data_IF_275554702225
#
_entry.id   IF_275554702225
#
_cell.length_a   1.000
_cell.length_b   1.000
_cell.length_c   1.000
_cell.angle_alpha   90.00
_cell.angle_beta   90.00
_cell.angle_gamma   90.00
#
_symmetry.space_group_name_H-M   'P 1'
#
loop_
_entity.id
_entity.type
_entity.pdbx_description
1 polymer ?
#
# COMPACT_ATOMS: atom_id res chain seq x y z
N UNK A 1 -39.20 -18.84 -42.12
CA UNK A 1 -37.96 -19.72 -41.09
C UNK A 1 -37.45 -19.39 -40.07
N UNK A 2 -38.17 -17.82 -39.44
CA UNK A 2 -38.28 -17.19 -38.00
C UNK A 2 -38.76 -17.76 -36.98
N UNK A 3 -40.00 -18.51 -37.22
CA UNK A 3 -40.82 -18.77 -36.06
C UNK A 3 -40.59 -20.81 -36.01
N UNK A 4 -39.46 -21.20 -36.61
CA UNK A 4 -38.58 -22.41 -36.54
C UNK A 4 -38.09 -22.88 -35.48
N UNK A 5 -37.37 -21.29 -35.67
CA UNK A 5 -36.20 -21.37 -34.49
C UNK A 5 -37.00 -20.57 -32.76
N UNK A 6 -37.82 -20.18 -33.01
CA UNK A 6 -38.69 -19.80 -31.78
C UNK A 6 -39.58 -21.09 -31.63
N UNK A 7 -40.14 -21.56 -31.95
CA UNK A 7 -41.06 -23.14 -31.68
C UNK A 7 -40.10 -24.11 -30.81
N UNK A 8 -38.67 -23.82 -31.72
CA UNK A 8 -37.29 -25.09 -30.65
C UNK A 8 -37.45 -24.36 -29.52
N UNK A 9 -36.97 -23.23 -29.65
CA UNK A 9 -36.29 -22.88 -27.67
C UNK A 9 -37.66 -22.67 -27.17
N UNK A 10 -39.53 -22.53 -27.20
CA UNK A 10 -39.80 -23.03 -26.00
C UNK A 10 -40.13 -24.51 -25.82
N UNK A 11 -39.49 -25.39 -26.61
CA UNK A 11 -39.67 -26.66 -26.59
C UNK A 11 -38.84 -26.94 -25.97
N UNK A 12 -37.37 -26.71 -26.33
CA UNK A 12 -36.18 -26.75 -25.67
C UNK A 12 -35.89 -26.42 -24.33
N UNK A 13 -36.54 -25.65 -23.73
CA UNK A 13 -36.47 -25.00 -22.27
C UNK A 13 -36.99 -26.29 -20.90
N UNK A 14 -37.63 -27.11 -21.65
CA UNK A 14 -38.31 -27.99 -21.24
C UNK A 14 -37.72 -29.58 -21.02
N UNK A 15 -36.79 -29.89 -22.08
CA UNK A 15 -36.30 -30.84 -21.64
C UNK A 15 -34.34 -30.92 -22.34
N UNK A 16 -33.39 -31.15 -21.79
CA UNK A 16 -31.93 -31.10 -22.32
C UNK A 16 -31.04 -30.22 -22.75
N UNK A 17 -30.88 -29.16 -22.17
CA UNK A 17 -30.29 -28.35 -23.21
C UNK A 17 -28.62 -28.55 -23.49
N UNK A 18 -28.46 -28.75 -24.80
CA UNK A 18 -27.30 -29.42 -25.43
C UNK A 18 -26.75 -27.64 -26.07
N UNK A 19 -25.34 -27.76 -25.12
CA UNK A 19 -24.37 -26.51 -25.57
C UNK A 19 -24.65 -26.04 -26.95
N UNK A 20 -25.20 -26.97 -28.28
CA UNK A 20 -24.94 -26.62 -29.61
C UNK A 20 -26.03 -25.56 -29.58
N UNK A 21 -27.47 -25.76 -29.22
CA UNK A 21 -28.66 -24.57 -29.24
C UNK A 21 -28.46 -23.55 -28.17
N UNK A 22 -27.88 -23.43 -27.53
CA UNK A 22 -27.01 -22.25 -26.84
C UNK A 22 -25.64 -21.07 -27.85
N UNK A 23 -24.84 -21.76 -28.60
CA UNK A 23 -24.19 -21.22 -29.68
C UNK A 23 -25.12 -20.34 -30.92
N UNK A 24 -25.96 -21.43 -30.97
CA UNK A 24 -26.80 -21.16 -31.91
C UNK A 24 -27.62 -19.87 -31.83
N UNK A 25 -27.93 -19.34 -30.66
CA UNK A 25 -28.89 -18.48 -30.22
C UNK A 25 -28.32 -17.26 -29.79
N UNK A 26 -26.89 -17.34 -29.67
CA UNK A 26 -26.08 -16.22 -29.21
C UNK A 26 -25.54 -15.77 -31.01
N UNK A 27 -25.42 -16.53 -31.86
CA UNK A 27 -25.03 -16.70 -33.62
C UNK A 27 -26.16 -15.29 -34.02
N UNK A 28 -27.55 -16.08 -33.93
CA UNK A 28 -28.47 -15.40 -33.62
C UNK A 28 -29.00 -13.85 -33.89
N UNK A 29 -28.88 -13.71 -31.58
CA UNK A 29 -28.81 -12.42 -31.28
C UNK A 29 -27.94 -11.47 -32.58
N UNK A 30 -26.58 -12.01 -32.53
CA UNK A 30 -25.58 -11.39 -32.81
C UNK A 30 -26.02 -11.01 -34.40
N UNK A 31 -26.72 -11.93 -35.71
CA UNK A 31 -27.35 -11.53 -36.75
C UNK A 31 -28.12 -10.29 -36.39
N UNK A 32 -28.71 -9.91 -35.24
CA UNK A 32 -30.41 -9.00 -35.11
C UNK A 32 -29.53 -7.54 -34.79
N UNK A 33 -28.59 -7.64 -33.96
CA UNK A 33 -27.12 -6.82 -33.50
C UNK A 33 -26.77 -5.61 -34.82
N UNK A 34 -26.48 -6.75 -35.52
CA UNK A 34 -25.07 -5.96 -36.20
C UNK A 34 -25.78 -4.92 -37.36
N UNK A 35 -26.85 -4.96 -38.40
CA UNK A 35 -27.68 -4.16 -38.69
C UNK A 35 -28.12 -2.99 -37.87
N UNK A 36 -28.10 -3.18 -37.06
CA UNK A 36 -28.43 -2.11 -35.92
C UNK A 36 -27.25 -1.70 -35.49
N UNK A 37 -26.20 -2.06 -36.03
CA UNK A 37 -25.03 -1.07 -35.49
C UNK A 37 -24.77 0.08 -36.94
N UNK A 38 -25.14 -0.48 -37.88
CA UNK A 38 -24.37 0.30 -39.36
C UNK A 38 -25.63 1.11 -39.65
N UNK A 39 -26.62 1.19 -39.04
CA UNK A 39 -27.81 2.04 -39.40
C UNK A 39 -27.67 3.43 -38.06
N UNK A 40 -26.52 3.69 -37.32
CA UNK A 40 -26.72 4.44 -36.56
C UNK A 40 -25.81 5.90 -37.08
N UNK A 41 -26.38 6.14 -38.39
CA UNK A 41 -26.16 7.30 -38.87
C UNK A 41 -26.96 8.70 -38.04
N UNK A 42 -26.56 9.04 -36.92
CA UNK A 42 -26.93 10.14 -36.31
C UNK A 42 -25.97 11.50 -36.36
N UNK A 43 -26.31 11.92 -37.34
CA UNK A 43 -25.79 13.56 -37.77
C UNK A 43 -24.64 13.82 -38.02
N UNK A 44 -24.10 13.07 -39.57
CA UNK A 44 -23.57 14.13 -40.07
C UNK A 44 -21.72 14.44 -40.10
N UNK A 45 -21.30 14.56 -39.23
CA UNK A 45 -19.84 15.24 -38.78
C UNK A 45 -19.27 14.93 -38.13
N UNK A 46 -18.62 13.91 -37.82
CA UNK A 46 -17.14 13.53 -37.02
C UNK A 46 -16.72 12.40 -36.81
N UNK A 47 -16.75 10.86 -37.35
CA UNK A 47 -16.05 10.22 -36.88
C UNK A 47 -14.58 9.56 -37.98
N UNK A 48 -14.78 10.53 -39.16
CA UNK A 48 -13.61 10.21 -39.98
C UNK A 48 -12.17 11.64 -39.73
N UNK A 49 -12.32 12.31 -38.86
CA UNK A 49 -11.16 13.26 -38.47
C UNK A 49 -10.77 12.76 -37.49
N UNK A 50 -11.61 11.81 -36.16
CA UNK A 50 -11.04 11.60 -34.73
C UNK A 50 -10.88 9.79 -35.44
N UNK A 51 -11.18 9.81 -36.79
CA UNK A 51 -10.11 8.23 -36.94
C UNK A 51 -9.17 8.42 -37.52
N UNK A 52 -8.74 9.83 -38.03
CA UNK A 52 -7.43 9.89 -38.82
C UNK A 52 -6.86 10.49 -37.46
N UNK A 53 -6.94 11.26 -36.30
CA UNK A 53 -6.92 11.97 -35.38
C UNK A 53 -6.15 11.23 -34.26
N UNK A 54 -7.07 9.65 -34.22
CA UNK A 54 -6.48 8.93 -33.50
C UNK A 54 -5.57 7.78 -34.19
N UNK A 55 -5.63 7.60 -35.36
CA UNK A 55 -4.39 7.11 -36.25
C UNK A 55 -3.13 8.29 -36.34
N UNK A 56 -3.20 9.59 -36.36
CA UNK A 56 -1.74 9.97 -36.24
C UNK A 56 -1.37 10.17 -34.72
N UNK A 57 -1.98 10.01 -33.89
CA UNK A 57 -1.77 10.04 -32.31
C UNK A 57 -1.39 8.46 -31.96
N UNK A 58 -1.62 7.57 -32.68
CA UNK A 58 -1.17 6.20 -33.18
C UNK A 58 -0.22 5.75 -33.53
N UNK A 59 0.39 6.99 -34.90
CA UNK A 59 0.95 6.02 -35.39
C UNK A 59 2.04 7.06 -34.74
N UNK A 60 2.28 8.02 -34.37
CA UNK A 60 3.01 9.15 -33.12
C UNK A 60 3.52 8.16 -32.04
N UNK A 61 2.73 7.93 -31.14
CA UNK A 61 2.74 6.86 -30.41
C UNK A 61 3.40 5.39 -30.35
N UNK A 62 2.96 4.79 -31.68
CA UNK A 62 3.86 4.01 -32.40
C UNK A 62 5.21 3.97 -32.62
N UNK A 63 5.55 5.01 -33.02
CA UNK A 63 7.32 5.95 -33.26
C UNK A 63 7.86 6.15 -32.04
N UNK A 64 7.00 7.01 -31.09
CA UNK A 64 7.59 6.80 -29.71
C UNK A 64 7.89 6.00 -28.78
N UNK A 65 6.99 5.04 -29.02
CA UNK A 65 7.21 3.75 -27.91
C UNK A 65 8.18 2.79 -28.99
N UNK A 66 8.33 2.80 -30.25
CA UNK A 66 9.56 2.37 -31.19
C UNK A 66 11.08 3.04 -30.98
N UNK A 67 11.08 4.35 -30.55
CA UNK A 67 12.12 5.46 -30.15
C UNK A 67 12.55 4.66 -28.47
N UNK A 68 11.39 4.20 -27.83
CA UNK A 68 11.00 4.51 -26.56
C UNK A 68 12.40 2.68 -26.24
N UNK A 69 11.85 1.76 -27.05
CA UNK A 69 11.96 0.25 -27.56
C UNK A 69 13.29 0.37 -28.09
N UNK A 70 14.09 1.05 -28.61
CA UNK A 70 15.36 1.28 -28.85
C UNK A 70 16.45 1.46 -28.15
N UNK A 71 15.59 2.42 -27.06
CA UNK A 71 16.31 2.42 -25.70
C UNK A 71 15.90 1.10 -24.62
N UNK A 72 15.13 1.21 -24.62
CA UNK A 72 14.92 -0.25 -23.71
C UNK A 72 15.35 -1.76 -23.71
N UNK A 73 16.56 -2.20 -24.76
CA UNK A 73 16.94 -3.47 -24.97
C UNK A 73 18.33 -3.32 -23.76
N UNK A 74 18.13 -2.39 -22.94
CA UNK A 74 18.61 -2.68 -21.43
C UNK A 74 17.47 -2.41 -20.68
N UNK A 75 16.30 -3.79 -20.27
CA UNK A 75 15.32 -3.77 -19.48
C UNK A 75 16.14 -4.10 -18.10
N UNK A 76 16.15 -2.71 -17.52
CA UNK A 76 16.26 -2.97 -15.96
C UNK A 76 14.48 -2.31 -15.07
N UNK A 77 13.47 -3.00 -14.95
CA UNK A 77 12.82 -2.20 -14.31
C UNK A 77 12.81 -1.04 -13.36
N UNK A 78 12.55 0.04 -13.87
CA UNK A 78 12.83 1.25 -13.50
C UNK A 78 11.97 1.63 -12.09
N UNK A 79 12.28 0.75 -10.67
CA UNK A 79 12.37 0.80 -10.00
C UNK A 79 12.94 2.50 -9.29
N UNK A 80 12.26 3.58 -9.25
CA UNK A 80 12.94 4.37 -8.89
C UNK A 80 13.34 4.66 -7.13
N UNK A 81 14.28 4.33 -6.41
CA UNK A 81 14.88 4.10 -5.24
C UNK A 81 15.30 5.48 -5.15
N UNK A 82 14.35 6.85 -4.26
CA UNK A 82 14.73 7.40 -3.87
C UNK A 82 14.45 7.10 -2.15
N UNK A 83 16.14 6.94 -2.54
CA UNK A 83 17.15 7.46 -1.36
C UNK A 83 17.04 8.91 -0.75
N UNK A 84 16.67 9.31 -0.33
CA UNK A 84 16.11 10.30 0.75
C UNK A 84 16.56 10.50 2.17
N UNK A 85 18.26 9.86 2.30
CA UNK A 85 18.34 10.59 4.20
C UNK A 85 18.80 11.96 3.56
N UNK A 86 17.48 12.77 4.36
CA UNK A 86 17.76 14.12 4.43
C UNK A 86 18.72 13.80 5.84
N UNK A 87 19.70 15.11 5.96
CA UNK A 87 20.63 14.93 7.23
C UNK A 87 20.10 15.32 7.78
N UNK A 88 20.08 14.67 8.77
CA UNK A 88 19.18 15.61 10.53
C UNK A 88 19.77 16.59 11.13
N UNK A 89 20.48 17.05 10.60
CA UNK A 89 21.22 18.54 10.95
C UNK A 89 20.32 19.62 10.63
N UNK A 90 19.91 19.29 9.72
CA UNK A 90 19.19 20.44 8.66
C UNK A 90 17.69 20.50 8.90
N UNK A 91 16.87 19.90 9.52
CA UNK A 91 15.57 19.76 10.31
C UNK A 91 15.98 20.03 11.12
N UNK A 92 16.58 20.04 12.12
CA UNK A 92 16.74 20.51 13.62
C UNK A 92 17.20 22.22 13.57
N UNK A 93 18.12 22.67 12.53
CA UNK A 93 18.70 23.77 12.60
C UNK A 93 17.07 24.49 11.75
N UNK A 94 16.56 24.43 11.07
CA UNK A 94 15.37 24.83 10.65
C UNK A 94 13.80 25.00 11.20
N UNK A 95 13.31 24.26 12.07
CA UNK A 95 12.67 24.05 12.98
C UNK A 95 13.14 25.17 14.74
N UNK A 96 14.49 24.79 15.03
CA UNK A 96 14.81 25.72 15.63
C UNK A 96 14.74 27.82 15.29
N UNK A 97 14.61 27.58 13.50
CA UNK A 97 14.62 29.02 13.15
C UNK A 97 13.25 29.29 13.45
N UNK A 98 12.03 28.80 12.84
CA UNK A 98 10.79 28.46 12.97
C UNK A 98 10.31 28.74 14.36
N UNK A 99 10.69 28.69 15.69
CA UNK A 99 10.29 28.49 16.51
C UNK A 99 10.87 29.98 17.21
N UNK A 100 11.97 30.84 16.49
CA UNK A 100 12.02 31.69 16.86
C UNK A 100 11.64 33.03 16.80
N UNK A 101 11.14 32.62 15.31
CA UNK A 101 10.29 33.65 14.61
C UNK A 101 8.57 33.68 15.02
N UNK A 102 8.08 32.29 15.43
CA UNK A 102 6.50 32.61 15.89
C UNK A 102 6.66 33.17 17.23
N UNK A 103 7.71 33.29 18.57
CA UNK A 103 8.02 33.90 19.24
C UNK A 103 8.45 34.89 19.57
N UNK A 104 9.34 35.55 18.69
CA UNK A 104 9.87 36.80 18.17
C UNK A 104 8.38 38.09 17.47
N UNK A 105 7.00 37.18 17.11
CA UNK A 105 6.45 38.31 16.31
C UNK A 105 5.53 38.18 17.57
N UNK A 106 4.73 36.98 18.57
CA UNK A 106 4.19 37.33 19.70
C UNK A 106 4.62 38.11 20.69
N UNK A 107 5.75 37.93 21.05
CA UNK A 107 5.98 39.13 22.02
C UNK A 107 6.29 40.80 21.04
N UNK A 108 6.34 40.80 19.86
CA UNK A 108 5.84 42.29 19.42
C UNK A 108 4.73 42.69 19.51
N UNK A 109 4.07 41.50 19.25
CA UNK A 109 2.44 41.99 19.41
C UNK A 109 1.97 42.28 20.97
N UNK A 110 2.77 42.07 21.83
CA UNK A 110 2.01 42.45 23.07
C UNK A 110 2.43 43.71 23.66
N UNK A 111 3.61 44.48 23.47
CA UNK A 111 3.86 45.90 23.51
C UNK A 111 3.44 46.99 22.85
N UNK A 112 2.84 47.41 23.67
CA UNK A 112 2.56 49.31 24.02
C UNK A 112 3.06 49.62 24.83
N UNK A 113 4.27 50.71 25.40
CA UNK A 113 4.75 51.36 26.18
C UNK A 113 5.97 50.39 27.21
N UNK A 114 7.23 51.43 26.76
CA UNK A 114 8.40 51.73 27.52
C UNK A 114 8.98 50.83 28.98
N UNK A 115 8.63 49.48 28.94
CA UNK A 115 9.85 48.82 29.93
C UNK A 115 10.25 47.09 29.09
N UNK A 116 11.57 47.94 28.34
CA UNK A 116 12.62 46.43 27.46
C UNK A 116 12.76 46.04 28.79
N UNK A 117 13.36 45.68 29.40
CA UNK A 117 14.12 45.06 30.60
C UNK A 117 13.14 44.00 31.18
N UNK A 118 11.78 43.72 31.25
CA UNK A 118 11.11 42.83 31.65
C UNK A 118 10.70 41.74 30.68
N UNK A 119 10.64 42.71 29.57
CA UNK A 119 9.71 41.58 28.54
C UNK A 119 11.57 40.45 28.16
N UNK A 120 12.35 40.55 28.24
CA UNK A 120 13.75 39.75 28.37
C UNK A 120 13.70 38.59 29.75
N UNK A 121 13.66 38.93 30.26
CA UNK A 121 13.16 37.71 31.48
C UNK A 121 11.96 37.12 30.89
N UNK A 122 10.53 37.72 30.90
CA UNK A 122 9.38 37.33 30.44
C UNK A 122 9.68 36.44 29.44
N UNK A 123 10.40 36.61 28.22
CA UNK A 123 10.67 36.07 26.91
C UNK A 123 11.53 34.51 27.21
N UNK A 124 12.35 35.08 27.87
CA UNK A 124 13.57 33.80 28.65
C UNK A 124 13.13 32.81 29.59
N UNK A 125 11.88 33.04 30.33
CA UNK A 125 10.98 31.86 31.10
C UNK A 125 10.21 31.50 30.22
N UNK A 126 9.48 32.11 29.18
CA UNK A 126 8.04 31.22 28.16
C UNK A 126 9.76 30.48 27.19
N UNK A 127 10.54 30.65 26.77
CA UNK A 127 11.45 30.18 26.06
C UNK A 127 11.85 29.25 26.89
N UNK A 128 12.13 28.48 28.59
CA UNK A 128 12.38 27.90 29.14
C UNK A 128 11.18 27.00 29.31
N UNK A 129 10.21 27.56 29.48
CA UNK A 129 8.85 26.68 29.89
C UNK A 129 8.15 25.99 28.56
N UNK A 130 7.91 26.73 26.81
CA UNK A 130 8.05 25.99 25.71
C UNK A 130 9.22 24.46 25.34
N UNK A 131 10.65 25.24 25.90
CA UNK A 131 11.52 23.98 25.88
C UNK A 131 11.52 22.55 26.75
N UNK A 132 10.92 22.55 27.58
CA UNK A 132 10.70 21.74 28.89
C UNK A 132 9.19 20.68 28.18
N UNK A 133 8.42 21.66 27.49
CA UNK A 133 7.51 20.76 26.92
C UNK A 133 7.86 20.76 25.60
N UNK A 134 8.21 21.04 25.27
CA UNK A 134 9.04 20.40 23.77
C UNK A 134 9.85 19.23 23.81
N UNK A 135 10.38 19.46 25.05
CA UNK A 135 11.65 18.17 25.84
C UNK A 135 10.76 16.92 26.40
N UNK A 136 9.34 17.57 26.45
CA UNK A 136 8.38 16.16 26.89
C UNK A 136 7.93 15.78 25.74
N UNK A 137 8.04 16.48 24.69
CA UNK A 137 7.60 16.00 23.20
C UNK A 137 8.75 15.33 22.39
N UNK A 138 9.71 15.40 22.60
CA UNK A 138 11.58 14.82 22.46
C UNK A 138 10.37 12.88 22.31
N UNK A 139 10.63 12.45 21.30
CA UNK A 139 10.68 10.91 20.89
C UNK A 139 11.78 10.39 22.02
N UNK A 140 11.43 9.71 23.02
CA UNK A 140 12.39 9.03 23.77
C UNK A 140 13.62 8.79 23.24
N UNK A 141 14.71 9.31 22.80
CA UNK A 141 15.82 8.83 22.35
C UNK A 141 16.03 7.09 22.63
N UNK A 142 15.62 6.57 23.87
CA UNK A 142 16.30 5.15 23.87
C UNK A 142 14.74 4.72 23.29
N UNK A 143 13.90 5.03 23.20
CA UNK A 143 12.91 4.31 22.55
C UNK A 143 12.78 4.32 21.30
N UNK A 144 13.59 5.16 20.42
CA UNK A 144 14.26 5.37 18.81
C UNK A 144 14.84 4.56 18.47
N UNK A 145 16.05 4.42 19.14
CA UNK A 145 17.30 3.56 19.50
C UNK A 145 16.65 1.96 19.13
N UNK A 146 15.97 2.08 20.66
CA UNK A 146 15.44 0.84 20.13
C UNK A 146 14.14 0.04 19.09
N UNK A 147 13.50 0.90 18.34
CA UNK A 147 13.06 0.73 17.43
C UNK A 147 13.88 0.27 16.09
N UNK A 148 15.12 1.03 15.86
CA UNK A 148 15.91 1.34 15.13
C UNK A 148 16.63 -0.29 15.27
N UNK A 149 17.65 -0.52 16.42
CA UNK A 149 17.73 -1.75 16.61
C UNK A 149 16.80 -2.80 16.22
N UNK A 150 15.77 -2.88 16.35
CA UNK A 150 15.07 -3.98 16.37
C UNK A 150 14.58 -4.49 15.10
N UNK A 151 14.72 -3.16 14.39
CA UNK A 151 14.56 -3.33 12.60
C UNK A 151 15.87 -3.67 11.92
N UNK A 152 16.89 -3.15 12.77
CA UNK A 152 18.10 -3.52 12.19
C UNK A 152 18.07 -5.52 12.58
N UNK A 153 17.93 -5.71 13.63
CA UNK A 153 17.73 -7.35 13.80
C UNK A 153 17.11 -7.95 12.97
N UNK A 154 15.47 -7.36 12.54
CA UNK A 154 14.60 -7.71 11.39
C UNK A 154 15.32 -8.15 10.10
N UNK A 155 15.86 -6.76 9.83
CA UNK A 155 16.11 -6.97 8.28
C UNK A 155 17.41 -7.71 8.15
N UNK A 156 18.82 -7.93 9.53
CA UNK A 156 19.67 -8.69 9.07
C UNK A 156 18.83 -10.51 9.06
N UNK A 157 17.88 -10.24 10.02
CA UNK A 157 17.25 -12.10 9.73
C UNK A 157 16.76 -12.14 7.94
N UNK A 158 16.19 -11.33 7.90
CA UNK A 158 15.47 -11.48 6.37
C UNK A 158 16.45 -11.85 5.65
N UNK A 159 17.66 -10.64 4.93
CA UNK A 159 18.76 -10.88 4.30
C UNK A 159 19.55 -12.40 4.34
N UNK A 160 19.50 -12.94 5.72
CA UNK A 160 20.00 -14.25 6.12
C UNK A 160 18.91 -15.34 5.58
N UNK A 161 17.82 -15.03 5.32
CA UNK A 161 16.32 -15.91 5.10
C UNK A 161 16.38 -16.10 3.34
N UNK A 162 16.25 -14.61 3.27
CA UNK A 162 15.90 -14.47 1.55
C UNK A 162 17.23 -14.22 0.49
N UNK A 163 18.20 -13.73 1.50
CA UNK A 163 19.48 -13.41 0.71
C UNK A 163 18.86 -11.79 -0.60
N UNK A 164 19.78 -12.03 -1.95
CA UNK A 164 19.45 -11.76 -2.88
C UNK A 164 18.27 -11.21 -3.23
N UNK A 165 17.01 -12.41 -2.86
CA UNK A 165 15.96 -12.10 -2.99
C UNK A 165 15.02 -11.04 -2.28
N UNK A 166 15.60 -10.78 -1.54
CA UNK A 166 14.98 -9.61 -0.39
C UNK A 166 14.85 -7.89 -0.86
N UNK A 167 14.44 -7.57 -1.01
CA UNK A 167 14.27 -5.86 -1.16
C UNK A 167 13.60 -5.10 0.08
N UNK A 168 14.27 -4.41 0.52
CA UNK A 168 14.00 -3.59 1.69
C UNK A 168 13.32 -2.37 1.30
N UNK A 169 11.94 -1.48 1.72
CA UNK A 169 11.53 -0.44 1.55
C UNK A 169 11.15 -0.08 0.69
N UNK A 170 10.06 -1.18 -0.47
CA UNK A 170 9.27 -1.31 -1.58
C UNK A 170 8.45 -0.13 -1.38
N UNK A 171 8.77 0.58 -2.63
CA UNK A 171 7.67 2.05 -2.74
C UNK A 171 6.77 1.68 -3.95
N UNK A 172 5.56 1.63 -4.15
CA UNK A 172 4.76 1.28 -5.01
C UNK A 172 4.05 2.64 -5.38
N UNK A 173 3.94 2.93 -6.69
CA UNK A 173 3.47 4.00 -7.04
C UNK A 173 2.33 3.58 -8.44
N UNK A 174 1.36 3.98 -8.31
CA UNK A 174 0.21 3.73 -9.26
C UNK A 174 0.47 4.98 -10.28
N UNK A 175 -0.22 4.75 -11.29
CA UNK A 175 -0.66 5.42 -12.34
C UNK A 175 -1.31 6.91 -12.10
N UNK A 176 -2.25 6.88 -11.01
CA UNK A 176 -2.79 7.87 -10.24
C UNK A 176 -1.61 8.52 -9.45
N UNK A 177 -0.63 8.48 -9.37
CA UNK A 177 0.27 8.93 -8.47
C UNK A 177 -0.34 8.54 -6.62
N UNK A 178 -0.75 7.64 -6.72
CA UNK A 178 -1.16 6.68 -5.15
C UNK A 178 0.28 6.26 -4.77
N UNK A 179 0.64 6.45 -3.49
CA UNK A 179 1.99 6.29 -2.84
C UNK A 179 1.85 4.64 -2.20
N UNK A 180 2.33 3.50 -1.33
CA UNK A 180 2.32 2.51 -1.07
C UNK A 180 3.75 2.46 -0.87
N UNK A 181 4.09 2.60 0.50
CA UNK A 181 5.37 1.84 0.81
C UNK A 181 5.53 0.75 1.79
N UNK A 182 5.80 -0.42 1.53
CA UNK A 182 5.90 -1.63 2.70
C UNK A 182 7.63 -1.50 3.24
N UNK A 183 7.52 -2.30 3.65
CA UNK A 183 8.91 -2.83 5.11
C UNK A 183 9.58 -3.62 3.75
N UNK A 184 9.26 -4.42 2.88
CA UNK A 184 10.02 -4.98 2.15
C UNK A 184 9.28 -6.15 1.00
N UNK A 185 10.19 -6.71 0.30
CA UNK A 185 9.53 -7.60 -0.84
C UNK A 185 10.61 -8.79 -1.41
N UNK A 186 9.56 -9.64 -1.50
CA UNK A 186 10.60 -11.34 -1.84
C UNK A 186 10.40 -11.31 -3.18
N UNK A 187 11.83 -11.93 -3.76
CA UNK A 187 11.52 -11.89 -5.80
C UNK A 187 11.92 -13.60 -5.70
N UNK A 188 11.52 -14.71 -6.50
CA UNK A 188 11.95 -15.24 -6.84
C UNK A 188 12.11 -15.54 -8.25
N UNK A 189 13.37 -15.61 -9.33
CA UNK A 189 13.91 -15.98 -10.30
C UNK A 189 13.03 -14.48 -11.25
N UNK A 190 13.29 -13.64 -10.53
CA UNK A 190 13.48 -11.60 -11.25
C UNK A 190 11.62 -11.79 -11.04
N UNK A 191 10.75 -12.61 -10.39
CA UNK A 191 9.48 -12.28 -10.02
C UNK A 191 8.68 -12.01 -8.59
N UNK A 192 8.24 -11.01 -8.64
CA UNK A 192 7.75 -11.00 -7.81
C UNK A 192 6.72 -11.82 -6.73
N UNK A 193 7.05 -12.11 -5.69
CA UNK A 193 6.45 -13.54 -5.08
C UNK A 193 5.59 -12.87 -3.72
N UNK A 194 5.80 -11.91 -2.74
CA UNK A 194 4.70 -11.83 -1.61
C UNK A 194 5.68 -9.94 -1.23
N UNK A 195 4.99 -9.49 -0.14
CA UNK A 195 5.27 -8.51 0.58
C UNK A 195 5.54 -8.94 2.24
N UNK A 196 6.87 -8.16 2.33
CA UNK A 196 7.38 -7.79 3.90
C UNK A 196 6.57 -7.09 4.96
N UNK A 197 5.96 -7.23 6.18
CA UNK A 197 5.53 -6.01 7.03
C UNK A 197 6.02 -6.22 8.13
N UNK A 198 7.08 -5.02 8.62
CA UNK A 198 7.30 -5.30 9.90
C UNK A 198 6.81 -4.64 10.92
N UNK A 199 6.04 -5.27 12.24
CA UNK A 199 5.47 -4.58 13.19
C UNK A 199 5.81 -4.67 14.49
N UNK A 200 5.92 -3.53 14.87
CA UNK A 200 6.84 -3.60 16.41
C UNK A 200 5.41 -2.64 17.38
N UNK A 201 5.37 -4.27 17.96
CA UNK A 201 3.81 -4.23 18.91
C UNK A 201 4.49 -3.97 20.34
N UNK A 202 3.96 -2.85 21.11
CA UNK A 202 4.30 -3.09 22.81
C UNK A 202 3.05 -4.10 23.31
N UNK A 203 2.99 -4.47 24.52
CA UNK A 203 1.98 -5.12 25.21
C UNK A 203 0.49 -4.59 24.78
N UNK A 204 0.06 -3.42 24.66
CA UNK A 204 -1.41 -2.50 24.92
C UNK A 204 -1.56 -2.54 23.29
N UNK A 205 -0.59 -3.38 22.47
CA UNK A 205 -0.68 -2.73 20.68
C UNK A 205 -1.47 -4.42 20.09
N UNK A 206 -1.62 -4.91 20.90
CA UNK A 206 -2.15 -6.63 20.08
C UNK A 206 -3.67 -6.98 20.03
N UNK A 207 -4.29 -5.74 20.78
CA UNK A 207 -5.94 -6.14 20.92
C UNK A 207 -5.76 -4.67 19.39
N UNK A 208 -5.68 -4.20 19.05
CA UNK A 208 -5.37 -3.35 17.79
C UNK A 208 -5.15 -3.36 16.71
N UNK A 209 -3.77 -4.90 16.63
CA UNK A 209 -3.33 -5.21 15.50
C UNK A 209 -4.18 -5.87 14.24
N UNK A 210 -5.33 -6.53 14.93
CA UNK A 210 -5.73 -7.05 13.74
C UNK A 210 -7.06 -6.10 12.95
N UNK A 211 -7.08 -4.47 13.80
CA UNK A 211 -7.23 -3.48 12.99
C UNK A 211 -6.16 -2.91 12.18
N UNK A 212 -5.45 -2.77 12.72
CA UNK A 212 -4.26 -2.07 11.76
C UNK A 212 -3.98 -3.23 10.41
N UNK A 213 -3.70 -4.26 10.38
CA UNK A 213 -3.50 -5.48 9.42
C UNK A 213 -4.87 -5.20 8.29
N UNK A 214 -5.81 -5.61 9.41
CA UNK A 214 -6.98 -4.77 7.97
C UNK A 214 -7.13 -3.91 7.66
N UNK A 215 -7.07 -3.04 7.88
CA UNK A 215 -6.67 -1.67 7.45
C UNK A 215 -5.75 -1.96 6.00
N UNK A 216 -4.29 -2.24 6.04
CA UNK A 216 -3.71 -2.11 5.62
C UNK A 216 -3.76 -3.14 4.77
N UNK A 217 -4.91 -4.42 4.50
CA UNK A 217 -4.60 -5.22 3.59
C UNK A 217 -5.81 -4.78 3.08
N UNK A 218 -6.91 -3.85 3.15
CA UNK A 218 -7.44 -2.98 2.29
C UNK A 218 -6.74 -2.00 2.10
N UNK A 219 -5.58 -1.18 2.24
CA UNK A 219 -5.23 -0.59 1.38
C UNK A 219 -4.65 -0.97 0.51
N UNK A 220 -3.74 -2.63 0.06
CA UNK A 220 -3.53 -3.21 -0.76
C UNK A 220 -4.37 -3.28 -1.79
N UNK A 221 -5.31 -3.96 -1.48
CA UNK A 221 -6.39 -4.58 -1.96
C UNK A 221 -7.43 -3.33 -2.92
N UNK A 222 -7.47 -2.37 -2.88
CA UNK A 222 -7.41 -0.77 -3.31
C UNK A 222 -6.35 -0.43 -4.33
N UNK A 223 -4.96 -0.95 -3.58
CA UNK A 223 -4.13 -0.80 -5.21
C UNK A 223 -4.19 -2.20 -5.93
N UNK A 224 -4.76 -2.44 -6.50
CA UNK A 224 -5.48 -3.54 -7.29
C UNK A 224 -4.17 -4.72 -6.89
N UNK A 225 -3.34 -4.88 -5.68
CA UNK A 225 -2.27 -6.01 -5.22
C UNK A 225 -3.07 -7.20 -4.48
N UNK A 226 -3.20 -8.08 -5.31
CA UNK A 226 -3.90 -9.15 -4.54
C UNK A 226 -2.96 -10.39 -4.28
N UNK A 227 -1.47 -10.41 -3.55
CA UNK A 227 -0.29 -10.79 -3.47
C UNK A 227 -0.13 -11.45 -2.10
N UNK A 228 0.77 -12.60 -1.82
CA UNK A 228 0.69 -13.37 -0.99
C UNK A 228 1.57 -11.68 0.10
N UNK A 229 0.95 -11.80 1.44
CA UNK A 229 1.84 -10.91 2.59
C UNK A 229 2.26 -11.26 3.69
N UNK A 230 3.47 -11.34 4.62
CA UNK A 230 4.12 -11.82 5.38
C UNK A 230 4.26 -10.56 6.32
N UNK A 231 3.62 -11.07 7.71
CA UNK A 231 3.94 -10.04 8.81
C UNK A 231 4.64 -10.62 9.49
N UNK A 232 5.49 -9.84 9.87
CA UNK A 232 6.94 -9.87 11.06
C UNK A 232 6.67 -9.42 12.25
N UNK A 233 5.63 -9.95 13.52
CA UNK A 233 5.41 -9.09 14.53
C UNK A 233 6.30 -9.34 15.61
N UNK A 234 7.12 -8.13 15.87
CA UNK A 234 8.12 -8.17 17.11
C UNK A 234 7.75 -7.74 18.39
N UNK A 235 7.33 -7.85 19.44
CA UNK A 235 7.50 -7.60 20.53
C UNK A 235 8.66 -8.46 21.62
N UNK A 236 8.49 -7.83 22.76
CA UNK A 236 9.14 -7.74 24.41
C UNK A 236 8.02 -8.90 24.80
N UNK A 237 6.73 -8.56 24.67
CA UNK A 237 5.67 -9.67 25.81
C UNK A 237 4.96 -10.34 24.70
N UNK A 238 5.54 -10.91 23.49
CA UNK A 238 4.93 -12.17 22.88
C UNK A 238 5.21 -13.07 23.45
N UNK A 239 4.25 -14.20 23.41
CA UNK A 239 4.66 -15.58 24.22
C UNK A 239 3.52 -16.38 23.33
N UNK A 240 4.04 -17.41 23.18
CA UNK A 240 3.22 -18.71 22.45
C UNK A 240 1.93 -18.63 22.30
N UNK A 241 1.28 -18.21 23.60
CA UNK A 241 -0.19 -18.16 23.89
C UNK A 241 -0.79 -17.06 23.08
N UNK A 242 -0.06 -16.09 22.92
CA UNK A 242 -0.64 -14.30 22.74
C UNK A 242 -0.49 -14.77 21.09
N UNK A 243 0.70 -15.06 21.05
CA UNK A 243 0.96 -15.56 18.93
C UNK A 243 -0.17 -16.59 18.30
N UNK A 244 -0.57 -17.44 19.28
CA UNK A 244 -1.78 -18.11 19.02
C UNK A 244 -3.03 -17.50 18.66
N UNK A 245 -3.12 -16.56 20.05
CA UNK A 245 -4.49 -15.85 19.57
C UNK A 245 -4.57 -14.88 18.29
N UNK A 246 -3.48 -14.14 18.33
CA UNK A 246 -3.44 -13.21 17.35
C UNK A 246 -3.42 -13.92 15.81
N UNK A 247 -2.74 -15.50 16.20
CA UNK A 247 -3.17 -16.09 14.72
C UNK A 247 -4.18 -16.25 14.38
N UNK A 248 -5.22 -16.80 15.18
CA UNK A 248 -6.76 -17.00 15.24
C UNK A 248 -7.32 -15.93 15.03
N UNK A 249 -7.08 -14.43 15.41
CA UNK A 249 -8.34 -13.69 15.27
C UNK A 249 -7.53 -13.23 13.80
N UNK A 250 -6.68 -13.37 13.16
CA UNK A 250 -6.45 -13.03 11.67
C UNK A 250 -6.85 -14.05 10.51
N UNK A 251 -6.79 -15.68 11.29
CA UNK A 251 -7.22 -15.99 10.21
C UNK A 251 -8.58 -16.00 10.24
N UNK A 252 -9.73 -15.90 11.16
CA UNK A 252 -11.08 -15.10 11.51
C UNK A 252 -11.21 -14.38 10.76
N UNK A 253 -10.41 -13.21 10.57
CA UNK A 253 -10.27 -12.13 9.48
C UNK A 253 -10.35 -12.12 8.39
N UNK A 254 -9.55 -12.86 7.75
CA UNK A 254 -9.30 -13.63 6.53
C UNK A 254 -10.35 -14.42 6.03
N UNK A 255 -10.86 -15.22 6.95
CA UNK A 255 -12.33 -15.97 6.25
C UNK A 255 -13.76 -15.30 6.29
N UNK A 256 -13.75 -14.71 7.54
CA UNK A 256 -14.78 -13.37 7.03
C UNK A 256 -14.55 -12.40 5.96
N UNK A 257 -13.84 -12.46 5.74
CA UNK A 257 -13.78 -11.35 4.30
C UNK A 257 -13.90 -12.44 2.81
N UNK A 258 -13.27 -13.03 2.96
CA UNK A 258 -13.48 -14.25 1.88
C UNK A 258 -14.97 -14.49 1.42
N UNK A 259 -16.01 -14.65 2.59
CA UNK A 259 -17.08 -15.20 2.29
C UNK A 259 -18.13 -14.24 2.54
N UNK A 260 -17.64 -12.64 2.77
CA UNK A 260 -18.97 -11.90 2.71
C UNK A 260 -18.55 -11.34 1.51
N UNK A 261 -17.85 -10.73 0.21
CA UNK A 261 -17.48 -9.75 -0.48
C UNK A 261 -17.15 -10.33 -1.52
N UNK A 262 -17.06 -11.70 -1.76
CA UNK A 262 -15.98 -12.62 -2.87
C UNK A 262 -15.00 -12.23 -3.45
N UNK A 263 -14.49 -11.09 -2.63
CA UNK A 263 -12.65 -10.78 -2.91
C UNK A 263 -11.95 -11.78 -2.63
N UNK A 264 -11.07 -12.00 -2.81
CA UNK A 264 -9.86 -12.96 -2.76
C UNK A 264 -8.86 -11.90 -2.18
N UNK A 265 -9.13 -11.89 -0.92
CA UNK A 265 -8.01 -11.57 -0.06
C UNK A 265 -6.90 -12.18 -0.52
N UNK A 266 -5.47 -11.10 -0.14
CA UNK A 266 -4.31 -11.70 0.40
C UNK A 266 -3.70 -12.85 0.98
N UNK A 267 -3.21 -13.85 0.93
CA UNK A 267 -2.69 -14.95 1.94
C UNK A 267 -1.98 -14.33 2.66
N UNK A 268 -2.44 -14.50 3.92
CA UNK A 268 -1.63 -13.79 5.24
C UNK A 268 -0.76 -14.48 5.76
N UNK A 269 0.36 -14.56 5.89
CA UNK A 269 1.16 -15.38 6.79
C UNK A 269 1.60 -14.77 7.63
N UNK A 270 2.15 -14.97 9.22
CA UNK A 270 2.54 -14.21 9.87
C UNK A 270 3.46 -14.94 11.02
N UNK A 271 4.43 -14.03 10.92
CA UNK A 271 5.80 -14.44 12.38
C UNK A 271 5.50 -14.20 13.43
N UNK A 272 6.46 -14.73 14.44
CA UNK A 272 6.70 -13.99 16.02
C UNK A 272 7.57 -13.88 16.31
N UNK A 273 7.85 -12.55 17.14
CA UNK A 273 9.59 -12.69 17.41
C UNK A 273 9.12 -11.44 18.71
N UNK A 274 9.93 -12.85 19.96
CA UNK A 274 10.02 -12.23 21.00
C UNK A 274 11.54 -10.89 20.78
N UNK A 275 11.36 -9.69 21.14
CA UNK A 275 12.97 -9.23 21.27
C UNK A 275 13.15 -9.65 23.16
N UNK A 276 14.64 -9.71 23.12
CA UNK A 276 15.10 -10.20 24.33
C UNK A 276 16.17 -9.18 24.31
N UNK A 277 16.24 -8.30 24.67
CA UNK A 277 17.45 -7.25 25.06
C UNK A 277 17.93 -7.19 23.27
N UNK A 278 19.18 -7.47 23.02
CA UNK A 278 19.53 -7.44 21.46
C UNK A 278 19.56 -8.02 20.50
N UNK A 279 18.52 -9.07 20.95
CA UNK A 279 17.75 -10.40 20.32
C UNK A 279 16.61 -11.05 19.95
N UNK A 280 16.44 -11.34 18.84
CA UNK A 280 15.31 -11.89 18.57
C UNK A 280 15.09 -13.38 18.31
N UNK A 281 14.10 -13.92 18.96
CA UNK A 281 13.66 -15.26 18.98
C UNK A 281 12.59 -15.17 18.58
N UNK A 282 12.26 -16.64 17.27
CA UNK A 282 11.36 -16.66 16.85
C UNK A 282 10.32 -17.35 17.66
N UNK A 283 9.16 -16.95 18.05
CA UNK A 283 8.08 -17.79 18.99
C UNK A 283 7.09 -18.32 17.80
N UNK A 284 6.94 -20.18 17.91
CA UNK A 284 6.65 -20.85 17.46
C UNK A 284 4.73 -20.82 18.29
N UNK A 285 3.62 -20.11 17.50
CA UNK A 285 2.24 -20.32 17.80
C UNK A 285 2.14 -22.28 18.63
N UNK A 286 1.79 -22.27 19.79
CA UNK A 286 1.13 -23.70 20.39
C UNK A 286 -0.18 -23.69 20.68
N UNK A 287 -0.81 -24.70 20.10
CA UNK A 287 -1.98 -25.22 21.12
C UNK A 287 -2.00 -25.63 22.25
N UNK A 288 -2.96 -24.43 23.01
CA UNK A 288 -3.34 -25.25 24.06
C UNK A 288 -3.67 -26.45 24.39
N UNK A 289 -2.84 -27.05 25.10
CA UNK A 289 -2.81 -28.62 25.24
C UNK A 289 -4.06 -28.65 26.47
#
# INVERSE_FOLDING_TARGET
MSGYIVFRFVNSSFDNSNNIDSLVLIFWFALIVFPLIKEINILGVSFKREIEDVKREVRDSVNNLKMDLRNNVNVNPNINIYSQKASDDEKEAKIKEDILEEITTEAKNEVDCDDKLDITEKVMVRIGEKEDKAKGKFFDKDRYDKIKMTEDLIMGYLNDRYGEKFAPYVKLETSTGKKLIVDGAVFEDGQFTKFIEIKLISGKGFDNFKYIAGRYLRKLNNFGLKVPMLFLLVSESIDEIKALEIKDDLNFLCYTNRTGRGDKFNVVDIEFFKLDGEKIIKVEPKSKK
#
